data_IF_210001824544
#
_entry.id   IF_210001824544
#
_cell.length_a   1.000
_cell.length_b   1.000
_cell.length_c   1.000
_cell.angle_alpha   90.00
_cell.angle_beta   90.00
_cell.angle_gamma   90.00
#
_symmetry.space_group_name_H-M   'P 1'
#
loop_
_entity.id
_entity.type
_entity.pdbx_description
1 polymer ?
#
# COMPACT_ATOMS: atom_id res chain seq x y z
N UNK A 1 11.19 48.88 -18.77
CA UNK A 1 11.88 47.36 -19.85
C UNK A 1 12.02 47.10 -18.83
N UNK A 2 11.87 45.28 -18.33
CA UNK A 2 12.41 44.80 -17.67
C UNK A 2 14.01 44.09 -17.41
N UNK A 3 14.64 44.31 -16.07
CA UNK A 3 16.76 44.59 -15.61
C UNK A 3 16.42 42.99 -16.32
N UNK A 4 17.62 42.76 -17.11
CA UNK A 4 18.18 41.46 -17.36
C UNK A 4 18.22 39.97 -16.52
N UNK A 5 18.56 41.10 -14.96
CA UNK A 5 18.67 40.30 -13.51
C UNK A 5 17.79 39.93 -13.15
N UNK A 6 16.78 40.37 -13.45
CA UNK A 6 15.14 40.19 -12.98
C UNK A 6 14.58 39.08 -13.92
N UNK A 7 14.95 39.17 -15.11
CA UNK A 7 14.35 38.34 -16.42
C UNK A 7 15.12 36.54 -15.97
N UNK A 8 16.33 36.77 -15.82
CA UNK A 8 17.12 35.68 -15.17
C UNK A 8 16.61 34.68 -14.06
N UNK A 9 16.12 35.45 -12.93
CA UNK A 9 15.66 35.04 -11.69
C UNK A 9 14.58 34.84 -12.21
N UNK A 10 13.22 35.31 -13.14
CA UNK A 10 11.93 34.33 -13.39
C UNK A 10 12.36 33.28 -13.82
N UNK A 11 13.22 32.86 -14.85
CA UNK A 11 13.67 31.66 -15.47
C UNK A 11 14.05 30.37 -14.41
N UNK A 12 14.69 30.94 -13.55
CA UNK A 12 15.21 30.01 -12.53
C UNK A 12 14.39 29.51 -11.83
N UNK A 13 13.32 30.57 -11.56
CA UNK A 13 12.18 29.55 -10.72
C UNK A 13 11.19 29.16 -11.09
N UNK A 14 11.07 29.18 -12.64
CA UNK A 14 10.34 28.34 -13.59
C UNK A 14 10.83 26.91 -13.97
N UNK A 15 12.22 26.70 -13.70
CA UNK A 15 12.68 25.55 -14.39
C UNK A 15 12.82 24.45 -12.29
N UNK A 16 12.21 25.05 -11.64
CA UNK A 16 12.05 23.54 -10.53
C UNK A 16 10.43 23.44 -10.44
N UNK A 17 9.98 22.99 -11.99
CA UNK A 17 8.83 21.78 -11.78
C UNK A 17 9.42 20.63 -11.48
N UNK A 18 9.62 20.40 -10.58
CA UNK A 18 9.99 18.69 -9.94
C UNK A 18 8.90 17.91 -10.16
N UNK A 19 8.95 17.23 -10.85
CA UNK A 19 7.85 15.96 -11.07
C UNK A 19 8.17 15.34 -9.94
N UNK A 20 7.20 15.88 -8.69
CA UNK A 20 7.09 15.14 -7.45
C UNK A 20 6.57 13.72 -8.09
N UNK A 21 6.94 12.44 -7.97
CA UNK A 21 6.29 11.36 -8.46
C UNK A 21 6.04 11.24 -6.61
N UNK A 22 4.99 10.32 -7.08
CA UNK A 22 4.24 9.59 -5.69
C UNK A 22 5.00 9.12 -4.79
N UNK A 23 5.70 8.91 -3.73
CA UNK A 23 6.36 8.35 -2.91
C UNK A 23 5.95 6.60 -2.68
N UNK A 24 6.70 5.80 -3.17
CA UNK A 24 6.06 4.66 -3.26
C UNK A 24 5.54 4.13 -1.32
N UNK A 25 4.26 3.72 -1.22
CA UNK A 25 3.16 3.14 0.16
C UNK A 25 3.73 1.21 0.05
N UNK A 26 4.75 1.40 0.48
CA UNK A 26 5.19 -0.63 1.17
C UNK A 26 4.03 -0.86 1.98
N UNK A 27 4.00 -2.02 1.77
CA UNK A 27 3.39 -3.21 2.57
C UNK A 27 4.57 -4.25 3.27
N UNK A 28 4.00 -4.24 5.07
CA UNK A 28 5.26 -4.91 5.49
C UNK A 28 4.24 -5.77 6.45
N UNK A 29 4.17 -6.76 6.42
CA UNK A 29 4.46 -7.90 7.52
C UNK A 29 5.01 -7.85 8.80
N UNK A 30 4.51 -8.55 9.79
CA UNK A 30 5.01 -8.91 11.07
C UNK A 30 5.61 -9.94 10.93
N UNK A 31 7.07 -10.35 11.03
CA UNK A 31 7.79 -11.73 11.61
C UNK A 31 7.84 -12.61 12.30
N UNK A 32 8.00 -13.64 12.87
CA UNK A 32 7.69 -14.83 13.90
C UNK A 32 7.83 -14.05 15.45
N UNK A 33 9.08 -12.56 15.27
CA UNK A 33 9.29 -12.10 16.44
C UNK A 33 8.41 -11.07 16.52
N UNK A 34 7.05 -10.89 15.99
CA UNK A 34 6.22 -9.36 15.95
C UNK A 34 6.78 -8.68 15.44
N UNK A 35 7.88 -8.53 14.90
CA UNK A 35 8.65 -7.29 14.46
C UNK A 35 7.86 -6.87 12.64
N UNK A 36 7.57 -5.83 12.46
CA UNK A 36 7.10 -5.39 10.94
C UNK A 36 8.33 -5.10 9.51
N UNK A 37 8.82 -5.98 9.31
CA UNK A 37 10.32 -5.72 8.30
C UNK A 37 10.19 -6.83 7.25
N UNK A 38 9.04 -7.46 7.51
CA UNK A 38 9.08 -8.50 6.22
C UNK A 38 7.90 -7.48 5.02
N UNK A 39 9.18 -7.28 4.00
CA UNK A 39 7.89 -6.69 2.72
C UNK A 39 7.48 -7.56 2.24
N UNK A 40 6.47 -7.37 1.66
CA UNK A 40 4.67 -7.55 1.18
C UNK A 40 4.51 -6.67 -0.12
N UNK A 41 5.49 -5.87 -0.60
CA UNK A 41 4.87 -5.23 -2.06
C UNK A 41 4.39 -3.94 -2.03
N UNK A 42 4.48 -3.08 -2.82
CA UNK A 42 4.21 -1.74 -3.40
C UNK A 42 2.99 -1.55 -3.58
N UNK A 43 1.83 -0.69 -2.77
CA UNK A 43 0.70 -0.77 -2.36
C UNK A 43 0.64 0.67 -4.08
N UNK A 44 1.07 1.93 -3.89
CA UNK A 44 0.63 2.61 -4.82
C UNK A 44 1.91 2.44 -6.38
N UNK A 45 2.63 1.54 -6.33
CA UNK A 45 3.50 1.08 -8.04
C UNK A 45 2.49 1.27 -8.78
N UNK A 46 3.11 1.30 -10.22
CA UNK A 46 2.71 0.89 -11.24
C UNK A 46 3.02 -0.28 -11.39
N UNK A 47 1.96 -1.56 -12.34
CA UNK A 47 2.48 -2.67 -12.74
C UNK A 47 3.55 -3.17 -13.13
N UNK A 48 4.42 -2.21 -13.46
CA UNK A 48 5.33 -2.42 -14.26
C UNK A 48 6.52 -2.71 -13.78
N UNK A 49 6.62 -1.82 -12.18
CA UNK A 49 7.35 -2.25 -11.26
C UNK A 49 7.36 -3.30 -10.73
N UNK A 50 9.05 -4.22 -10.79
CA UNK A 50 9.11 -5.63 -10.21
C UNK A 50 8.58 -5.96 -8.67
N UNK A 51 8.39 -4.74 -8.04
CA UNK A 51 8.03 -5.36 -6.67
C UNK A 51 6.36 -4.70 -6.29
N UNK A 52 5.78 -4.36 -7.53
CA UNK A 52 4.09 -3.98 -7.15
C UNK A 52 3.03 -4.66 -7.22
N UNK A 53 2.53 -4.94 -5.72
CA UNK A 53 1.49 -5.97 -5.98
C UNK A 53 0.59 -6.31 -7.39
N UNK A 54 0.90 -4.86 -8.11
CA UNK A 54 -0.52 -4.94 -9.42
C UNK A 54 0.76 -5.48 -10.49
N UNK A 55 2.00 -6.28 -10.11
CA UNK A 55 2.40 -6.35 -11.35
C UNK A 55 2.58 -7.99 -11.26
N UNK A 56 1.24 -8.77 -11.97
CA UNK A 56 0.76 -9.84 -11.78
C UNK A 56 1.98 -11.04 -12.04
N UNK A 57 2.94 -10.56 -12.83
CA UNK A 57 4.29 -11.74 -12.87
C UNK A 57 5.64 -11.19 -12.00
N UNK A 58 5.46 -10.11 -11.52
CA UNK A 58 6.28 -9.57 -10.30
C UNK A 58 6.23 -10.53 -8.47
N UNK A 59 7.30 -10.21 -8.81
CA UNK A 59 7.89 -11.21 -7.18
C UNK A 59 6.36 -10.87 -5.99
N UNK A 60 5.47 -9.74 -6.13
CA UNK A 60 4.34 -9.86 -4.79
C UNK A 60 3.40 -9.70 -6.21
N UNK A 61 3.38 -10.10 -7.00
CA UNK A 61 2.27 -10.10 -7.74
C UNK A 61 0.74 -11.13 -7.40
N UNK A 62 0.03 -11.32 -8.57
CA UNK A 62 -1.03 -12.67 -8.28
C UNK A 62 -0.60 -13.64 -8.56
N UNK A 63 0.17 -13.99 -10.03
CA UNK A 63 1.07 -14.92 -9.92
C UNK A 63 1.93 -15.37 -9.16
N UNK A 64 2.53 -14.64 -8.21
CA UNK A 64 3.28 -15.37 -7.78
C UNK A 64 2.92 -15.99 -5.84
N UNK A 65 1.85 -16.79 -6.28
CA UNK A 65 0.52 -17.25 -5.31
C UNK A 65 1.44 -18.10 -4.34
N UNK A 66 2.50 -18.54 -4.92
CA UNK A 66 2.98 -19.76 -3.58
C UNK A 66 4.09 -19.11 -2.95
N UNK A 67 4.65 -17.99 -3.01
CA UNK A 67 5.31 -17.14 -2.58
C UNK A 67 5.64 -17.18 -0.89
N UNK A 68 5.98 -17.21 0.33
CA UNK A 68 5.85 -17.01 1.65
C UNK A 68 5.72 -15.51 2.17
N UNK A 69 6.22 -14.27 0.98
CA UNK A 69 5.65 -13.32 1.69
C UNK A 69 4.89 -12.15 0.23
N UNK A 70 4.43 -13.62 -0.28
CA UNK A 70 3.50 -12.93 -1.19
C UNK A 70 1.73 -12.64 -0.85
N UNK A 71 0.98 -11.62 -0.40
CA UNK A 71 -0.03 -11.31 -0.19
C UNK A 71 -1.38 -12.24 -0.92
N UNK A 72 -1.16 -12.27 -2.30
CA UNK A 72 -1.66 -13.83 -2.82
C UNK A 72 -1.69 -14.85 -2.73
N UNK A 73 -0.48 -15.46 -1.43
CA UNK A 73 -0.72 -16.80 -1.57
C UNK A 73 -1.22 -17.13 -0.08
N UNK A 74 -2.76 -17.75 -0.53
CA UNK A 74 -3.42 -18.08 0.53
C UNK A 74 -3.16 -19.13 1.51
N UNK A 75 -2.27 -19.17 1.72
CA UNK A 75 -1.66 -20.40 2.85
C UNK A 75 -0.49 -20.09 3.38
N UNK A 76 0.09 -18.50 2.96
CA UNK A 76 0.81 -18.05 3.57
C UNK A 76 0.28 -17.08 5.16
N UNK A 77 1.90 -16.49 5.82
CA UNK A 77 1.19 -15.49 6.88
C UNK A 77 0.57 -14.53 6.46
N UNK A 78 0.93 -13.94 5.15
CA UNK A 78 -0.02 -12.81 5.03
C UNK A 78 -0.70 -13.12 3.87
N UNK A 79 -1.09 -14.08 3.51
CA UNK A 79 -2.34 -14.03 2.66
C UNK A 79 -3.61 -14.42 3.06
N UNK A 80 -2.91 -15.74 3.78
CA UNK A 80 -4.36 -16.59 4.55
C UNK A 80 -5.33 -15.56 5.12
N UNK A 81 -6.56 -16.42 5.24
CA UNK A 81 -7.87 -15.63 5.65
C UNK A 81 -7.77 -16.27 7.17
N UNK A 82 -7.02 -17.33 7.54
CA UNK A 82 -6.97 -17.54 9.03
C UNK A 82 -6.28 -17.32 9.58
N UNK A 83 -4.76 -16.69 9.28
CA UNK A 83 -3.73 -15.79 9.93
C UNK A 83 -4.34 -14.15 10.33
N UNK A 84 -3.71 -14.13 11.02
CA UNK A 84 -4.03 -12.62 12.48
C UNK A 84 -2.98 -11.66 11.37
N UNK A 85 -1.72 -12.00 10.74
CA UNK A 85 -0.99 -11.55 9.99
C UNK A 85 -1.24 -11.03 8.54
N UNK A 86 -2.48 -11.49 7.83
CA UNK A 86 -3.30 -11.67 6.51
C UNK A 86 -4.05 -10.05 6.80
N UNK A 87 -4.09 -9.55 5.82
CA UNK A 87 -4.75 -8.13 5.22
C UNK A 87 -5.74 -8.78 5.01
N UNK A 88 -6.38 -10.18 4.66
CA UNK A 88 -7.88 -11.10 4.56
C UNK A 88 -7.96 -11.56 5.73
N UNK A 89 -7.81 -11.33 6.60
CA UNK A 89 -8.44 -11.95 7.91
C UNK A 89 -9.08 -11.16 8.06
N UNK A 90 -10.52 -11.42 9.03
CA UNK A 90 -11.71 -10.88 9.83
C UNK A 90 -11.36 -10.31 10.70
N UNK A 91 -11.97 -8.84 10.78
CA UNK A 91 -12.06 -8.01 12.38
C UNK A 91 -10.42 -7.16 12.80
N UNK A 92 -9.76 -6.92 11.43
CA UNK A 92 -8.38 -6.17 11.19
C UNK A 92 -7.36 -6.32 12.42
N UNK A 93 -6.45 -6.97 12.60
CA UNK A 93 -6.12 -7.87 13.83
C UNK A 93 -4.93 -6.73 14.10
N UNK A 94 -4.55 -6.39 15.33
CA UNK A 94 -2.80 -5.89 15.44
C UNK A 94 -1.71 -6.30 14.84
N UNK A 95 -1.96 -7.11 14.26
CA UNK A 95 -0.92 -7.88 13.37
C UNK A 95 -0.86 -7.56 11.83
N UNK A 96 -1.96 -7.16 11.50
CA UNK A 96 -2.30 -7.55 10.11
C UNK A 96 -0.90 -6.49 9.00
N UNK A 97 -0.76 -6.09 8.13
CA UNK A 97 0.38 -6.01 7.85
C UNK A 97 0.15 -4.04 7.41
N UNK A 98 1.02 -3.38 8.20
CA UNK A 98 1.31 -1.92 7.93
C UNK A 98 1.90 -1.55 6.60
N UNK A 99 1.30 -0.17 6.40
CA UNK A 99 1.57 0.53 5.19
C UNK A 99 2.23 1.92 5.68
N UNK A 100 3.39 1.49 5.16
CA UNK A 100 4.85 2.64 5.44
C UNK A 100 5.40 3.50 4.27
N UNK A 101 5.37 4.46 4.35
CA UNK A 101 6.59 5.34 3.73
C UNK A 101 7.78 4.90 2.75
N UNK A 102 8.05 4.70 1.67
CA UNK A 102 9.69 3.83 1.32
C UNK A 102 11.00 4.85 2.53
N UNK A 103 10.58 6.21 1.93
CA UNK A 103 11.56 7.11 2.09
C UNK A 103 11.60 7.87 3.44
N UNK A 104 10.18 8.75 3.83
CA UNK A 104 9.52 9.23 4.89
C UNK A 104 9.35 8.16 5.87
N UNK A 105 9.34 7.07 5.79
CA UNK A 105 9.43 5.64 6.88
C UNK A 105 7.91 6.27 7.79
N UNK A 106 7.28 6.83 7.52
CA UNK A 106 5.64 7.12 7.78
C UNK A 106 5.17 5.86 7.95
N UNK A 107 4.26 5.87 9.02
CA UNK A 107 3.30 4.52 9.11
C UNK A 107 2.00 5.24 8.78
N UNK A 108 1.44 4.74 7.72
CA UNK A 108 0.15 5.47 7.39
C UNK A 108 -0.96 4.35 8.00
N UNK A 109 -0.67 3.52 8.82
CA UNK A 109 -2.02 2.45 9.00
C UNK A 109 -1.47 0.92 8.98
N UNK A 110 -2.84 0.09 8.83
CA UNK A 110 -2.76 -1.45 8.21
C UNK A 110 -3.44 -1.54 7.34
N UNK A 111 -3.22 -2.92 6.66
CA UNK A 111 -3.74 -2.90 5.21
C UNK A 111 -4.81 -3.81 5.78
N UNK A 112 -6.27 -3.88 5.71
CA UNK A 112 -6.87 -5.19 6.79
C UNK A 112 -8.02 -4.58 6.24
N UNK A 113 -9.63 -5.22 6.65
CA UNK A 113 -10.79 -4.72 6.26
C UNK A 113 -11.35 -4.89 8.25
N UNK A 114 -12.12 -3.68 8.36
CA UNK A 114 -12.85 -3.22 10.03
C UNK A 114 -14.08 -3.83 10.10
N UNK A 115 -15.12 -3.93 10.77
CA UNK A 115 -16.00 -4.41 10.87
C UNK A 115 -16.62 -5.71 10.20
N UNK A 116 -15.94 -6.41 9.84
CA UNK A 116 -16.33 -7.91 9.48
C UNK A 116 -15.77 -8.50 10.63
N UNK A 117 -16.85 -9.40 11.13
CA UNK A 117 -17.28 -10.62 12.26
C UNK A 117 -15.89 -11.19 12.21
N UNK A 118 -15.55 -11.48 13.61
CA UNK A 118 -14.59 -12.82 13.28
C UNK A 118 -15.02 -14.60 12.85
N UNK A 119 -14.01 -14.66 12.31
CA UNK A 119 -14.43 -15.82 11.63
C UNK A 119 -15.49 -15.92 10.38
N UNK A 120 -15.76 -14.50 9.76
CA UNK A 120 -16.13 -14.52 8.55
C UNK A 120 -15.40 -13.96 7.56
N UNK A 121 -14.27 -15.01 7.51
CA UNK A 121 -13.32 -14.99 6.23
C UNK A 121 -13.59 -14.69 4.62
N UNK A 122 -14.32 -15.03 4.38
CA UNK A 122 -15.30 -15.11 3.03
C UNK A 122 -15.45 -13.71 2.62
N UNK A 123 -15.98 -13.51 3.61
CA UNK A 123 -16.38 -11.65 3.69
C UNK A 123 -15.43 -10.85 3.28
N UNK A 124 -14.22 -10.80 4.34
CA UNK A 124 -13.00 -10.49 4.58
C UNK A 124 -12.44 -10.27 3.37
N UNK A 125 -12.23 -11.58 2.78
CA UNK A 125 -11.52 -11.87 1.62
C UNK A 125 -12.23 -10.61 0.38
N UNK A 126 -13.15 -10.74 0.18
CA UNK A 126 -14.10 -10.30 -0.59
C UNK A 126 -14.04 -8.59 -0.63
N UNK A 127 -14.32 -7.88 0.70
CA UNK A 127 -13.89 -6.73 0.63
C UNK A 127 -12.57 -6.32 0.11
N UNK A 128 -11.59 -7.21 0.76
CA UNK A 128 -10.37 -6.29 0.25
C UNK A 128 -10.26 -6.84 -1.48
N UNK A 129 -10.40 -7.50 -2.05
CA UNK A 129 -10.08 -7.77 -3.18
C UNK A 129 -11.11 -6.98 -3.88
N UNK A 130 -12.52 -6.28 -3.90
CA UNK A 130 -13.61 -5.51 -4.10
C UNK A 130 -12.49 -4.36 -3.86
N UNK A 131 -11.84 -3.65 -2.67
CA UNK A 131 -11.18 -2.62 -2.30
C UNK A 131 -10.18 -2.17 -3.23
N UNK A 132 -9.35 -3.18 -3.57
CA UNK A 132 -8.23 -3.32 -4.55
C UNK A 132 -8.40 -3.18 -6.12
N UNK A 133 -9.48 -3.78 -6.35
CA UNK A 133 -9.89 -3.45 -7.92
C UNK A 133 -10.83 -2.71 -8.57
N UNK A 134 -11.56 -2.22 -7.52
CA UNK A 134 -12.33 -1.17 -7.52
C UNK A 134 -11.79 0.01 -7.54
N UNK A 135 -9.97 0.65 -6.97
CA UNK A 135 -9.91 1.41 -6.55
C UNK A 135 -8.36 1.16 -6.75
N UNK A 136 -7.87 0.81 -8.21
CA UNK A 136 -6.52 0.66 -8.43
C UNK A 136 -5.75 1.81 -9.17
N UNK A 137 -6.92 2.06 -10.06
CA UNK A 137 -6.66 3.61 -10.73
C UNK A 137 -6.48 4.82 -9.65
N UNK A 138 -7.38 4.90 -8.66
CA UNK A 138 -7.23 5.68 -7.63
C UNK A 138 -6.48 6.01 -6.76
N UNK A 139 -5.47 4.57 -6.63
CA UNK A 139 -4.48 4.32 -5.57
C UNK A 139 -2.78 4.25 -6.34
N UNK A 140 -2.73 4.10 -7.31
CA UNK A 140 -1.70 4.35 -8.34
C UNK A 140 -0.90 5.07 -8.78
N UNK A 141 0.06 5.20 -8.42
CA UNK A 141 0.89 6.53 -8.59
C UNK A 141 0.48 7.52 -7.76
N UNK A 142 -0.27 7.60 -7.04
CA UNK A 142 -0.73 8.71 -5.92
C UNK A 142 -0.29 8.45 -4.38
N UNK A 143 0.00 10.00 -3.97
CA UNK A 143 0.74 9.35 -2.59
C UNK A 143 -0.33 9.20 -2.09
N UNK A 144 0.01 9.59 -0.62
CA UNK A 144 -0.90 8.99 0.84
C UNK A 144 -1.97 9.88 0.97
N UNK A 145 -1.81 11.43 0.79
CA UNK A 145 -2.50 12.06 0.67
C UNK A 145 -3.63 12.43 -0.52
N UNK A 146 -2.99 12.35 -1.76
CA UNK A 146 -3.89 12.28 -2.48
C UNK A 146 -5.37 11.14 -2.72
N UNK A 147 -4.90 10.46 -1.66
CA UNK A 147 -5.80 8.80 -1.65
C UNK A 147 -7.26 10.06 -1.24
N UNK A 148 -8.17 9.60 -2.32
CA UNK A 148 -9.94 10.17 -1.54
C UNK A 148 -9.79 9.43 -0.11
N UNK A 149 -10.57 9.85 0.67
CA UNK A 149 -10.78 9.84 2.38
C UNK A 149 -11.19 8.84 2.63
N UNK A 150 -12.00 7.73 2.25
CA UNK A 150 -12.34 6.72 1.99
C UNK A 150 -11.66 5.37 2.13
N UNK A 151 -10.48 5.71 0.70
CA UNK A 151 -9.11 4.72 0.55
C UNK A 151 -7.85 5.05 1.86
N UNK A 152 -8.00 6.24 2.12
CA UNK A 152 -7.22 6.84 3.80
C UNK A 152 -7.84 6.32 4.71
N UNK A 153 -8.64 5.96 4.76
CA UNK A 153 -9.47 5.59 5.87
C UNK A 153 -9.12 3.94 5.87
N UNK A 154 -9.33 3.23 5.09
CA UNK A 154 -8.76 1.71 4.84
C UNK A 154 -7.61 1.28 5.42
N UNK A 155 -6.36 2.12 5.02
CA UNK A 155 -5.21 2.06 5.59
C UNK A 155 -5.00 2.73 6.70
N UNK A 156 -6.16 3.52 7.37
CA UNK A 156 -5.27 4.50 8.84
C UNK A 156 -5.64 3.53 9.79
N UNK A 157 -4.74 3.66 10.36
CA UNK A 157 -4.43 3.46 11.86
C UNK A 157 -5.96 4.02 12.16
N UNK A 158 -6.79 3.09 12.89
CA UNK A 158 -8.23 3.46 13.62
C UNK A 158 -7.67 3.35 14.89
N UNK A 159 -8.53 4.72 15.34
CA UNK A 159 -7.92 4.58 16.68
C UNK A 159 -8.60 3.45 17.86
N UNK A 160 -7.66 3.04 18.76
CA UNK A 160 -8.15 2.12 19.68
C UNK A 160 -8.98 3.26 20.44
#
# INVERSE_FOLDING_TARGET
MLNPIKLFLLFIFTLNSNLVLAEPLEIYGLNSQGKANVYLGCLNCSPQKANSIWNDRGKYGFYNYLGKASIWNRMSAYGSVSSPRSAFASGCNPQAPVVIGRYTKLNYGRFCVKGIPVGNNSQAYRKVLTFLRENEHKIRGKSFSQLPANLQSFIKKFSE
#
